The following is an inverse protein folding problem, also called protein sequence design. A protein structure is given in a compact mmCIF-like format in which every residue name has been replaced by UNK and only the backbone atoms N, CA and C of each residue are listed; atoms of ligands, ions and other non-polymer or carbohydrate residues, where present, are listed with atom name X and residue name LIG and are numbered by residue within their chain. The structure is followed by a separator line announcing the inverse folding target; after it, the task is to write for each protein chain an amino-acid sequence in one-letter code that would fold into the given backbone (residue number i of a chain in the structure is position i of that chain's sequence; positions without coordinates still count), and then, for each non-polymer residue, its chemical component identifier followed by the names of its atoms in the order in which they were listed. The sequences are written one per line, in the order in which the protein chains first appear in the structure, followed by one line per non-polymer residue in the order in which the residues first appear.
data_IF_870506938044
#
_entry.id   IF_870506938044
#
_cell.length_a   1.000
_cell.length_b   1.000
_cell.length_c   1.000
_cell.angle_alpha   90.00
_cell.angle_beta   90.00
_cell.angle_gamma   90.00
#
_symmetry.space_group_name_H-M   'P 1'
#
loop_
_entity.id
_entity.type
_entity.pdbx_description
1 polymer ?
#
# COMPACT_ATOMS: atom_id res chain seq x y z
N UNK A 1 -33.72 10.87 -4.18
CA UNK A 1 -32.70 10.32 -2.73
C UNK A 1 -31.26 11.05 -2.84
N UNK A 2 -30.60 11.51 -1.76
CA UNK A 2 -29.51 11.93 -2.15
C UNK A 2 -28.50 11.16 -2.39
N UNK A 3 -26.96 11.51 -2.80
CA UNK A 3 -25.94 10.59 -2.97
C UNK A 3 -24.61 10.78 -2.71
N UNK A 4 -24.60 10.02 -1.11
CA UNK A 4 -23.73 10.68 -0.45
C UNK A 4 -22.82 9.77 -0.02
N UNK A 5 -23.07 8.57 -0.38
CA UNK A 5 -22.35 6.79 0.07
C UNK A 5 -21.48 7.11 -0.71
N UNK A 6 -20.16 6.91 -0.17
CA UNK A 6 -18.70 6.89 -0.53
C UNK A 6 -18.32 5.32 -0.73
N UNK A 7 -17.94 5.11 -1.82
CA UNK A 7 -17.45 3.32 -1.63
C UNK A 7 -16.23 3.13 -1.60
N UNK A 8 -15.57 1.87 -0.73
CA UNK A 8 -14.85 1.50 0.09
C UNK A 8 -13.18 1.54 -1.58
N UNK A 9 -12.48 1.76 -1.13
CA UNK A 9 -10.93 1.77 -1.88
C UNK A 9 -10.70 0.57 -2.04
N UNK A 10 -10.03 0.44 -3.36
CA UNK A 10 -9.46 -0.88 -4.24
C UNK A 10 -7.89 -0.99 -3.77
N UNK A 11 -8.38 -2.31 -3.27
CA UNK A 11 -6.85 -2.83 -2.39
C UNK A 11 -6.65 -3.81 -3.45
N UNK A 12 -5.25 -3.76 -3.37
CA UNK A 12 -4.33 -4.80 -4.44
C UNK A 12 -3.49 -5.80 -3.58
N UNK A 13 -3.17 -6.87 -3.25
CA UNK A 13 -1.82 -8.23 -2.99
C UNK A 13 -0.78 -7.24 -3.22
N UNK A 14 -0.19 -7.21 -2.27
CA UNK A 14 1.91 -7.43 -2.24
C UNK A 14 2.49 -8.30 -2.79
N UNK A 15 3.28 -8.28 -4.03
CA UNK A 15 3.96 -9.27 -4.36
C UNK A 15 5.10 -9.43 -3.46
N UNK A 16 5.05 -9.20 -2.55
CA UNK A 16 6.58 -9.45 -1.48
C UNK A 16 5.65 -10.56 -0.14
N UNK A 17 5.30 -9.70 0.65
CA UNK A 17 4.56 -10.18 2.22
C UNK A 17 2.74 -10.63 1.70
N UNK A 18 2.36 -10.54 0.92
CA UNK A 18 0.76 -10.96 0.16
C UNK A 18 -0.09 -10.22 0.77
N UNK A 19 -0.03 -9.06 1.38
CA UNK A 19 -0.73 -7.90 2.29
C UNK A 19 -1.51 -7.55 1.04
N UNK A 20 -2.63 -6.79 2.14
CA UNK A 20 -3.64 -5.73 1.09
C UNK A 20 -2.99 -4.61 1.23
N UNK A 21 -2.49 -3.98 0.11
CA UNK A 21 -1.90 -2.27 -0.10
C UNK A 21 -2.52 -1.91 -1.48
N UNK A 22 -2.63 -0.76 -1.04
CA UNK A 22 -2.96 0.57 -2.26
C UNK A 22 -2.61 0.63 -3.23
N UNK A 23 -2.99 0.20 -4.60
CA UNK A 23 -2.12 0.20 -5.82
C UNK A 23 -1.16 2.12 -5.65
N UNK A 24 -0.17 1.97 -6.29
CA UNK A 24 0.95 3.17 -6.62
C UNK A 24 1.06 3.75 -5.05
N UNK A 25 1.38 2.97 -3.95
CA UNK A 25 1.78 3.12 -2.18
C UNK A 25 2.74 1.90 -1.96
N UNK A 26 3.51 2.55 -1.13
CA UNK A 26 4.70 1.25 -0.46
C UNK A 26 3.76 0.42 0.15
N UNK A 27 3.89 -0.51 0.34
CA UNK A 27 3.57 -1.02 1.25
C UNK A 27 3.63 -0.80 2.83
N UNK A 28 2.86 -1.00 3.67
CA UNK A 28 2.65 -0.61 4.95
C UNK A 28 3.45 -1.53 5.74
N UNK A 29 3.34 -3.22 5.37
CA UNK A 29 4.39 -3.59 6.23
C UNK A 29 5.29 -4.66 5.80
N UNK A 30 5.53 -4.13 4.69
CA UNK A 30 6.97 -4.40 4.20
C UNK A 30 7.35 -3.56 3.92
N UNK A 31 7.17 -2.41 3.41
CA UNK A 31 8.09 -1.05 3.03
C UNK A 31 8.46 -1.21 1.29
N UNK A 32 8.34 -2.34 0.96
CA UNK A 32 8.42 -2.66 -0.84
C UNK A 32 7.67 -1.57 -1.22
N UNK A 33 8.55 -1.44 -2.47
CA UNK A 33 7.88 -0.43 -3.54
C UNK A 33 8.18 -0.84 -4.79
N UNK A 34 7.91 -1.30 -5.36
CA UNK A 34 8.94 -1.94 -7.46
C UNK A 34 9.46 -2.69 -7.02
N UNK A 35 9.72 -3.80 -5.86
CA UNK A 35 10.69 -4.70 -5.68
C UNK A 35 11.93 -4.17 -5.22
N UNK A 36 11.89 -2.58 -4.65
CA UNK A 36 13.12 -2.31 -3.55
C UNK A 36 12.24 -1.87 -2.19
N UNK A 37 12.96 -2.33 -1.13
CA UNK A 37 12.82 -1.95 0.05
C UNK A 37 13.56 -0.16 0.52
N UNK A 38 12.22 0.52 0.95
CA UNK A 38 12.21 2.12 1.08
C UNK A 38 12.38 2.26 2.26
N UNK A 39 12.48 1.47 3.42
CA UNK A 39 13.29 1.55 5.03
C UNK A 39 14.42 1.45 5.09
N UNK A 40 15.43 1.03 3.92
CA UNK A 40 16.78 0.90 4.56
C UNK A 40 17.11 2.75 4.58
N UNK A 41 17.54 2.39 5.75
CA UNK A 41 18.73 3.69 5.85
C UNK A 41 18.22 5.15 5.90
N UNK A 42 17.77 5.52 7.36
CA UNK A 42 17.96 7.13 7.27
C UNK A 42 17.74 7.16 8.92
N UNK A 43 19.17 6.41 9.60
CA UNK A 43 19.55 7.23 10.64
C UNK A 43 20.42 8.60 10.76
N UNK A 44 19.23 8.88 11.30
CA UNK A 44 19.55 10.12 12.03
C UNK A 44 18.60 11.02 13.00
#
# INVERSE_FOLDING_TARGET
KAMWKVAAPTTTTCPQCNSAMLPHRVCPECGSYNGREVFADTTE
#
